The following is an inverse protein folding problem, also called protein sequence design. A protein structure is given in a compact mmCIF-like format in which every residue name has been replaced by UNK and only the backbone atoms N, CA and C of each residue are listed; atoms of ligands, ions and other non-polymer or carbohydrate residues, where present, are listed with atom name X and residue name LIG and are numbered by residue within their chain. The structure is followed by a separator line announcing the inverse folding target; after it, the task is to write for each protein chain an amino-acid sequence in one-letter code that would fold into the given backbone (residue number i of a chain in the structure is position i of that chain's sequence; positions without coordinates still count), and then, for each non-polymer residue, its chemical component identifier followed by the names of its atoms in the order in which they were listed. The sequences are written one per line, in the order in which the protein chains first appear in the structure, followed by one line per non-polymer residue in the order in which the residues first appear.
data_IF_555642624599
#
_entry.id   IF_555642624599
#
_cell.length_a   1.000
_cell.length_b   1.000
_cell.length_c   1.000
_cell.angle_alpha   90.00
_cell.angle_beta   90.00
_cell.angle_gamma   90.00
#
_symmetry.space_group_name_H-M   'P 1'
#
loop_
_entity.id
_entity.type
_entity.pdbx_description
1 polymer ?
#
# COMPACT_ATOMS: atom_id res chain seq x y z
N UNK A 1 -16.32 19.21 -1.92
CA UNK A 1 -15.99 17.63 -2.01
C UNK A 1 -17.25 17.07 -3.28
N UNK A 2 -16.32 15.95 -3.89
CA UNK A 2 -16.87 15.66 -5.14
C UNK A 2 -17.95 14.52 -4.72
N UNK A 3 -18.60 14.10 -5.99
CA UNK A 3 -19.57 12.82 -5.95
C UNK A 3 -18.80 11.41 -5.19
N UNK A 4 -17.90 11.42 -6.02
CA UNK A 4 -16.96 10.40 -6.11
C UNK A 4 -15.94 10.23 -4.81
N UNK A 5 -15.74 11.44 -3.74
CA UNK A 5 -14.93 11.83 -3.08
C UNK A 5 -16.20 11.60 -1.43
N UNK A 6 -17.80 11.65 -1.80
CA UNK A 6 -18.60 11.62 -0.70
C UNK A 6 -18.82 9.75 -0.51
N UNK A 7 -18.73 8.88 -2.45
CA UNK A 7 -18.96 7.73 -2.07
C UNK A 7 -17.53 7.34 -1.48
N UNK A 8 -16.73 7.81 -1.31
CA UNK A 8 -14.78 7.39 -0.96
C UNK A 8 -15.06 7.47 0.60
N UNK A 9 -15.93 8.18 1.41
CA UNK A 9 -15.88 8.60 2.44
C UNK A 9 -16.70 7.11 3.30
N UNK A 10 -18.33 6.97 2.70
CA UNK A 10 -19.79 6.17 2.80
C UNK A 10 -18.77 4.96 2.70
N UNK A 11 -17.89 4.58 1.84
CA UNK A 11 -17.20 3.06 2.19
C UNK A 11 -16.32 3.06 2.98
N UNK A 12 -15.34 3.87 3.08
CA UNK A 12 -14.52 3.59 3.92
C UNK A 12 -14.98 3.70 5.27
N UNK A 13 -15.85 4.90 5.75
CA UNK A 13 -16.72 4.92 7.06
C UNK A 13 -17.91 3.45 7.46
N UNK A 14 -18.52 2.91 6.30
CA UNK A 14 -18.98 2.16 6.53
C UNK A 14 -18.08 0.66 6.57
N UNK A 15 -17.15 0.17 6.14
CA UNK A 15 -15.94 -0.68 6.30
C UNK A 15 -15.36 -0.79 7.44
N UNK A 16 -15.08 0.62 8.20
CA UNK A 16 -13.99 0.53 9.13
C UNK A 16 -14.42 0.18 10.20
N UNK A 17 -13.49 -0.61 10.89
CA UNK A 17 -13.75 -1.46 12.12
C UNK A 17 -12.26 -1.43 12.92
N UNK A 18 -12.05 -1.38 13.96
CA UNK A 18 -10.99 -1.95 15.31
C UNK A 18 -11.15 -3.34 14.89
N UNK A 19 -9.77 -3.78 14.51
CA UNK A 19 -9.79 -5.28 14.61
C UNK A 19 -8.05 -5.32 15.30
N UNK A 20 -8.31 -6.43 16.40
CA UNK A 20 -6.77 -6.75 17.14
C UNK A 20 -5.58 -5.20 17.53
N UNK A 21 -6.46 -4.17 17.33
CA UNK A 21 -5.90 -2.60 17.91
C UNK A 21 -5.79 -1.92 16.34
N UNK A 22 -6.01 -2.52 15.52
CA UNK A 22 -5.78 -1.80 13.81
C UNK A 22 -7.02 -1.66 13.36
N UNK A 23 -6.70 -0.33 12.59
CA UNK A 23 -8.13 0.29 12.14
C UNK A 23 -7.98 -0.95 10.35
N UNK A 24 -8.83 -1.29 10.43
CA UNK A 24 -9.09 -1.98 8.53
C UNK A 24 -10.27 -1.64 8.47
N UNK A 25 -9.39 -1.02 6.99
CA UNK A 25 -11.03 -0.67 6.24
C UNK A 25 -11.12 -1.35 4.81
N UNK A 26 -12.38 -2.00 4.27
CA UNK A 26 -12.88 -2.22 2.81
C UNK A 26 -11.61 -2.11 1.87
N UNK A 27 -11.04 -2.63 0.64
CA UNK A 27 -11.01 -1.53 -0.29
C UNK A 27 -11.75 -0.76 -1.03
N UNK A 28 -11.88 0.71 -1.06
CA UNK A 28 -12.74 1.33 -1.73
C UNK A 28 -12.96 1.52 -3.21
N UNK A 29 -13.44 0.42 -3.67
CA UNK A 29 -13.53 -0.41 -4.93
C UNK A 29 -14.33 0.42 -5.89
N UNK A 30 -14.47 1.25 -6.79
CA UNK A 30 -15.06 1.59 -7.33
C UNK A 30 -16.24 1.41 -7.70
N UNK A 31 -16.05 -0.29 -8.35
CA UNK A 31 -17.21 -1.57 -8.78
C UNK A 31 -16.84 -2.53 -8.15
N UNK A 32 -17.92 -2.78 -7.26
CA UNK A 32 -17.94 -3.56 -6.15
C UNK A 32 -17.99 -5.09 -7.28
N UNK A 33 -18.60 -5.35 -8.01
CA UNK A 33 -18.65 -6.40 -9.01
C UNK A 33 -17.66 -6.52 -10.07
N UNK A 34 -16.33 -5.60 -9.45
CA UNK A 34 -14.81 -5.93 -10.46
C UNK A 34 -14.69 -7.38 -9.76
N UNK A 35 -14.37 -7.84 -11.80
CA UNK A 35 -13.50 -8.71 -11.60
C UNK A 35 -12.03 -8.41 -12.54
N UNK A 36 -11.31 -8.78 -12.01
CA UNK A 36 -9.60 -8.46 -12.50
C UNK A 36 -9.41 -9.94 -12.99
N UNK A 37 -8.59 -9.50 -14.37
CA UNK A 37 -7.74 -10.70 -15.10
C UNK A 37 -6.70 -11.26 -14.21
N UNK A 38 -6.56 -12.34 -14.36
CA UNK A 38 -5.32 -12.93 -13.57
C UNK A 38 -4.23 -12.85 -13.51
N UNK A 39 -3.22 -11.93 -13.25
CA UNK A 39 -2.01 -11.13 -13.22
C UNK A 39 -1.09 -11.84 -12.57
N UNK A 40 -1.11 -13.24 -12.39
CA UNK A 40 -0.29 -13.62 -11.85
C UNK A 40 0.90 -13.85 -12.46
N UNK A 41 1.11 -14.41 -13.80
CA UNK A 41 2.56 -14.59 -14.77
C UNK A 41 3.49 -13.14 -14.78
N UNK A 42 2.73 -11.53 -14.47
CA UNK A 42 3.15 -10.75 -14.66
C UNK A 42 3.70 -10.42 -13.27
N UNK A 43 3.28 -10.76 -12.40
CA UNK A 43 3.67 -10.39 -10.87
C UNK A 43 4.92 -11.53 -10.53
N UNK A 44 4.71 -12.78 -11.08
CA UNK A 44 6.02 -14.06 -10.78
C UNK A 44 7.21 -13.54 -11.38
N UNK A 45 6.83 -12.92 -13.08
CA UNK A 45 8.32 -12.65 -13.69
C UNK A 45 8.68 -11.48 -12.92
N UNK A 46 8.16 -10.36 -12.24
CA UNK A 46 8.72 -9.51 -11.41
C UNK A 46 9.25 -9.85 -10.04
N UNK A 47 8.91 -11.23 -9.87
CA UNK A 47 9.39 -11.55 -8.60
C UNK A 47 10.76 -12.55 -8.72
N UNK A 48 10.53 -12.81 -9.83
CA UNK A 48 12.27 -13.88 -10.27
C UNK A 48 13.07 -12.95 -10.68
N UNK A 49 12.88 -11.61 -11.26
CA UNK A 49 13.77 -10.96 -11.20
C UNK A 49 14.90 -10.17 -10.13
N UNK A 50 13.67 -9.94 -9.20
CA UNK A 50 14.16 -9.58 -7.33
C UNK A 50 14.99 -10.98 -6.98
N UNK A 51 14.34 -11.98 -7.19
CA UNK A 51 14.99 -13.26 -6.73
C UNK A 51 16.68 -13.14 -7.59
N UNK A 52 16.48 -13.12 -8.54
CA UNK A 52 18.50 -12.78 -9.23
C UNK A 52 18.93 -11.86 -8.41
N UNK A 53 18.20 -10.71 -8.21
CA UNK A 53 19.10 -9.68 -7.80
C UNK A 53 19.52 -10.00 -6.12
N UNK A 54 18.51 -10.45 -5.64
CA UNK A 54 19.39 -10.92 -3.88
C UNK A 54 19.99 -12.15 -3.80
N UNK A 55 19.85 -13.10 -5.41
CA UNK A 55 20.99 -13.91 -5.01
C UNK A 55 22.36 -13.37 -5.67
N UNK A 56 22.24 -12.26 -6.27
CA UNK A 56 23.84 -11.49 -6.73
C UNK A 56 24.08 -10.97 -5.70
N UNK A 57 23.43 -10.00 -4.90
CA UNK A 57 23.91 -8.77 -4.19
C UNK A 57 23.27 -8.88 -2.48
N UNK A 58 24.53 -9.32 -1.81
CA UNK A 58 24.03 -9.82 -0.57
C UNK A 58 23.60 -9.14 0.51
N UNK A 59 24.16 -7.89 0.36
CA UNK A 59 23.86 -6.52 1.22
C UNK A 59 21.78 -6.51 0.76
N UNK A 60 21.89 -6.03 -0.63
CA UNK A 60 20.31 -5.90 -0.99
C UNK A 60 19.61 -7.02 -0.54
N UNK A 61 19.93 -8.31 -0.04
CA UNK A 61 18.95 -9.43 -0.34
C UNK A 61 19.17 -9.71 1.61
N UNK A 62 20.44 -9.20 2.47
CA UNK A 62 19.81 -9.06 4.03
C UNK A 62 18.44 -7.81 4.22
N UNK A 63 19.01 -6.61 3.68
CA UNK A 63 18.29 -5.55 3.51
C UNK A 63 16.41 -5.66 3.11
N UNK A 64 16.34 -6.80 2.67
CA UNK A 64 15.24 -6.26 1.69
C UNK A 64 14.48 -8.11 2.42
N UNK A 65 15.02 -8.94 3.32
CA UNK A 65 14.53 -9.97 3.66
C UNK A 65 14.51 -9.19 5.31
N UNK A 66 14.87 -8.47 5.72
CA UNK A 66 14.70 -7.93 7.05
C UNK A 66 13.44 -6.84 6.76
N UNK A 67 13.41 -6.26 5.65
CA UNK A 67 12.27 -5.22 5.46
C UNK A 67 11.05 -6.08 5.37
N UNK A 68 10.86 -7.14 5.05
CA UNK A 68 9.67 -8.42 4.57
C UNK A 68 9.21 -8.66 5.67
N UNK A 69 10.72 -9.09 6.27
CA UNK A 69 10.00 -9.64 7.80
C UNK A 69 9.64 -8.86 9.03
N UNK A 70 9.52 -7.81 8.76
CA UNK A 70 9.38 -6.59 9.60
C UNK A 70 7.90 -6.29 9.06
N UNK A 71 7.35 -6.04 8.17
CA UNK A 71 5.95 -6.31 7.13
C UNK A 71 5.30 -7.20 8.09
N UNK A 72 5.29 -8.21 7.94
CA UNK A 72 5.00 -9.52 8.36
C UNK A 72 4.79 -9.81 10.00
N UNK A 73 6.24 -9.90 10.25
CA UNK A 73 6.20 -9.42 12.01
C UNK A 73 4.83 -8.41 12.68
N UNK A 74 5.16 -7.56 12.09
CA UNK A 74 4.33 -5.96 12.67
C UNK A 74 2.62 -6.65 11.76
N UNK A 75 2.35 -7.46 11.68
CA UNK A 75 1.15 -7.80 11.19
C UNK A 75 0.70 -7.41 9.79
N UNK A 76 1.28 -6.44 9.00
CA UNK A 76 0.86 -5.97 7.91
C UNK A 76 0.54 -6.41 6.43
N UNK A 77 1.05 -7.49 6.36
CA UNK A 77 0.96 -8.56 5.46
C UNK A 77 0.62 -10.23 6.21
N UNK A 78 -0.30 -10.82 6.04
CA UNK A 78 -0.33 -12.26 6.18
C UNK A 78 -0.57 -13.32 5.08
N UNK A 79 0.46 -14.06 5.33
CA UNK A 79 -0.08 -15.35 4.26
C UNK A 79 -1.15 -15.86 4.07
N UNK A 80 -1.14 -15.57 2.81
CA UNK A 80 -2.78 -15.77 1.79
C UNK A 80 -2.81 -17.03 1.97
N UNK A 81 -4.48 -18.16 2.68
CA UNK A 81 -4.00 -19.85 2.33
C UNK A 81 -4.22 -19.88 0.52
N UNK A 82 -3.88 -20.94 1.14
CA UNK A 82 -3.74 -21.29 -0.71
C UNK A 82 -4.96 -21.52 -1.51
N UNK A 83 -5.96 -21.86 -0.95
CA UNK A 83 -7.36 -22.34 -1.05
C UNK A 83 -7.91 -20.68 -1.61
N UNK A 84 -7.29 -19.44 -1.07
CA UNK A 84 -7.73 -17.85 -1.09
C UNK A 84 -6.72 -17.63 -2.85
N UNK A 85 -5.64 -18.54 -3.52
CA UNK A 85 -5.10 -18.02 -4.25
C UNK A 85 -5.48 -18.22 -5.43
N UNK A 86 -6.68 -18.96 -5.71
CA UNK A 86 -6.79 -19.78 -6.57
C UNK A 86 -8.73 -19.34 -7.21
N UNK A 87 -8.93 -18.45 -6.55
CA UNK A 87 -10.74 -17.83 -6.92
C UNK A 87 -11.11 -18.05 -8.54
N UNK A 88 -12.03 -18.14 -8.81
CA UNK A 88 -12.40 -18.07 -9.70
C UNK A 88 -13.56 -16.76 -10.35
N UNK A 89 -13.90 -16.26 -9.32
CA UNK A 89 -14.66 -14.99 -8.91
C UNK A 89 -13.83 -13.76 -9.67
N UNK A 90 -12.76 -13.85 -9.88
CA UNK A 90 -11.96 -12.58 -10.29
C UNK A 90 -11.55 -12.18 -9.15
N UNK A 91 -11.55 -11.95 -8.14
CA UNK A 91 -11.05 -11.00 -7.05
C UNK A 91 -9.75 -11.17 -6.83
N UNK A 92 -8.80 -12.02 -6.98
CA UNK A 92 -7.49 -11.88 -6.88
C UNK A 92 -6.47 -11.14 -7.52
N UNK A 93 -6.02 -10.76 -7.07
CA UNK A 93 -4.70 -9.86 -8.01
C UNK A 93 -3.06 -9.88 -7.15
N UNK A 94 -2.08 -9.92 -7.68
CA UNK A 94 -0.90 -10.30 -7.62
C UNK A 94 -0.08 -8.73 -7.64
N UNK A 95 0.13 -7.81 -6.58
CA UNK A 95 0.97 -6.74 -6.19
C UNK A 95 2.31 -7.00 -6.05
N UNK A 96 2.92 -6.25 -7.36
CA UNK A 96 4.83 -6.58 -8.15
C UNK A 96 4.74 -5.57 -7.11
N UNK A 97 6.19 -6.17 -6.66
CA UNK A 97 7.14 -5.07 -5.41
C UNK A 97 8.39 -4.82 -5.98
N UNK A 98 9.09 -3.92 -5.64
CA UNK A 98 10.50 -3.99 -5.61
C UNK A 98 11.24 -2.82 -5.09
N UNK A 99 12.45 -2.90 -4.68
CA UNK A 99 13.67 -2.47 -3.60
C UNK A 99 13.91 -1.61 -3.92
N UNK A 100 13.70 -0.02 -3.15
CA UNK A 100 14.50 0.85 -3.28
C UNK A 100 15.36 1.42 -2.65
N UNK A 101 16.46 2.59 -2.85
CA UNK A 101 17.20 2.76 -1.03
C UNK A 101 17.35 4.38 -1.98
N UNK A 102 17.20 4.69 -0.03
CA UNK A 102 17.10 5.90 0.03
C UNK A 102 17.95 7.03 -0.35
N UNK A 103 18.46 8.04 -1.47
CA UNK A 103 19.69 8.26 -1.24
C UNK A 103 20.61 8.49 -0.48
N UNK A 104 20.43 9.70 0.00
CA UNK A 104 21.12 10.20 1.49
C UNK A 104 21.52 9.08 3.05
N UNK A 105 20.16 8.28 3.43
CA UNK A 105 20.34 7.39 4.66
C UNK A 105 20.31 5.72 4.12
N UNK A 106 20.83 5.64 3.08
CA UNK A 106 21.77 3.72 2.44
C UNK A 106 19.99 3.03 2.95
N UNK A 107 19.32 3.26 3.42
CA UNK A 107 17.89 2.57 3.97
C UNK A 107 16.92 1.91 2.68
N UNK A 108 16.60 0.44 2.49
CA UNK A 108 15.82 -0.01 1.54
C UNK A 108 14.63 0.55 2.14
N UNK A 109 13.68 0.85 1.30
CA UNK A 109 12.45 0.63 0.92
C UNK A 109 11.53 -0.50 -0.39
N UNK A 110 10.96 -1.40 0.19
CA UNK A 110 10.23 -2.19 -0.81
C UNK A 110 8.89 -1.32 -1.44
N UNK A 111 8.50 -0.91 -2.11
CA UNK A 111 7.53 -0.34 -3.59
C UNK A 111 6.87 -1.79 -3.15
N UNK A 112 5.59 -1.03 -3.13
CA UNK A 112 4.47 -2.18 -3.44
C UNK A 112 3.56 -1.41 -4.92
N UNK A 113 3.74 -1.63 -6.00
CA UNK A 113 3.15 -1.53 -7.35
C UNK A 113 1.48 -1.63 -7.38
N UNK A 114 1.08 -1.07 -7.36
CA UNK A 114 -0.49 -1.19 -7.58
C UNK A 114 -1.23 -0.20 -8.63
N UNK A 115 -0.07 0.08 -9.27
CA UNK A 115 0.08 0.96 -10.91
C UNK A 115 0.30 -0.19 -11.84
N UNK A 116 1.00 -1.21 -11.66
CA UNK A 116 1.42 -2.05 -12.75
C UNK A 116 0.04 -2.53 -13.25
N UNK A 117 0.11 -2.13 -14.69
CA UNK A 117 -1.09 -2.68 -16.01
C UNK A 117 -0.68 -3.84 -16.05
N UNK A 118 -2.04 -4.94 -16.01
CA UNK A 118 -2.38 -6.35 -17.06
C UNK A 118 -3.62 -6.44 -17.68
N UNK A 119 -3.55 -6.06 -19.74
CA UNK A 119 -4.60 -6.98 -19.90
C UNK A 119 -5.62 -5.43 -19.66
N UNK A 120 -4.91 -3.91 -19.45
CA UNK A 120 -5.96 -3.19 -19.08
C UNK A 120 -6.37 -2.76 -17.68
N UNK A 121 -5.79 -3.73 -16.68
CA UNK A 121 -6.46 -3.30 -15.78
C UNK A 121 -5.09 -3.14 -14.53
N UNK A 122 -5.32 -2.30 -13.74
CA UNK A 122 -4.36 -1.71 -12.69
C UNK A 122 -5.06 -1.83 -11.25
N UNK A 123 -4.74 -2.30 -9.97
CA UNK A 123 -5.72 -2.12 -8.80
C UNK A 123 -5.94 -0.47 -8.53
N UNK A 124 -5.00 0.11 -8.64
CA UNK A 124 -4.98 1.79 -8.57
C UNK A 124 -6.15 2.31 -9.50
N UNK A 125 -6.27 1.85 -10.51
CA UNK A 125 -7.48 2.07 -11.55
C UNK A 125 -8.48 1.51 -11.00
N UNK A 126 -8.94 0.50 -9.93
CA UNK A 126 -10.12 0.18 -9.76
C UNK A 126 -10.85 0.89 -8.47
N UNK A 127 -9.45 1.61 -7.70
CA UNK A 127 -9.76 2.10 -6.19
C UNK A 127 -10.56 3.55 -6.59
N UNK A 128 -10.96 4.17 -5.87
CA UNK A 128 -11.60 5.46 -5.42
C UNK A 128 -10.42 6.31 -4.69
N UNK A 129 -9.91 7.19 -5.68
CA UNK A 129 -9.02 8.27 -4.73
C UNK A 129 -9.27 8.91 -3.38
N UNK A 130 -10.43 9.24 -2.82
CA UNK A 130 -11.21 9.82 -1.96
C UNK A 130 -10.63 11.32 -1.83
N UNK A 131 -11.15 11.95 -0.80
CA UNK A 131 -10.78 13.52 -1.19
C UNK A 131 -9.68 13.87 -0.28
N UNK A 132 -8.74 14.54 -1.10
CA UNK A 132 -7.74 15.26 -0.08
C UNK A 132 -8.04 16.18 1.26
N UNK A 133 -7.69 14.70 2.41
CA UNK A 133 -7.58 15.54 3.59
C UNK A 133 -6.76 15.92 4.33
N UNK A 134 -6.08 16.10 3.52
CA UNK A 134 -4.31 16.80 4.22
C UNK A 134 -4.94 18.35 4.16
N UNK A 135 -4.50 18.87 5.76
CA UNK A 135 -4.37 20.58 5.79
C UNK A 135 -3.22 20.89 5.45
N UNK A 136 -4.05 22.40 4.21
CA UNK A 136 -2.96 22.80 3.26
C UNK A 136 -1.87 23.75 3.91
N UNK A 137 -0.29 23.88 3.43
CA UNK A 137 0.83 24.48 4.24
C UNK A 137 1.14 25.38 4.65
N UNK A 138 -0.25 26.49 4.08
CA UNK A 138 -0.04 27.81 4.28
C UNK A 138 -0.39 27.75 5.95
N UNK A 139 -2.02 27.24 5.55
CA UNK A 139 -2.54 26.92 7.41
C UNK A 139 -2.13 26.09 8.59
N UNK A 140 -0.82 25.14 7.75
CA UNK A 140 -0.33 24.65 8.93
C UNK A 140 0.77 25.45 9.37
N UNK A 141 1.64 26.35 8.24
CA UNK A 141 2.60 27.00 8.64
C UNK A 141 2.33 28.62 9.56
N UNK A 142 1.29 29.01 9.44
CA UNK A 142 0.55 29.66 10.01
C UNK A 142 -0.12 29.66 11.25
N UNK A 143 -0.75 28.29 11.78
CA UNK A 143 -0.63 27.84 13.10
C UNK A 143 0.02 27.59 13.50
N UNK A 144 1.30 26.94 12.78
CA UNK A 144 3.04 26.83 13.39
C UNK A 144 3.39 27.98 14.45
N UNK A 145 3.15 28.86 13.80
CA UNK A 145 3.57 30.74 14.44
C UNK A 145 2.62 31.28 14.95
N UNK A 146 1.33 30.81 15.00
CA UNK A 146 0.40 31.96 16.07
C UNK A 146 1.03 31.55 17.69
N UNK A 147 1.63 30.54 17.94
CA UNK A 147 1.53 30.42 19.61
C UNK A 147 3.99 30.73 19.43
N UNK A 148 3.97 31.16 20.89
CA UNK A 148 5.39 30.91 21.14
C UNK A 148 6.12 30.11 20.91
N UNK A 149 5.31 28.85 21.51
CA UNK A 149 6.46 27.76 21.28
C UNK A 149 5.39 26.38 20.72
N UNK A 150 6.15 25.99 19.51
CA UNK A 150 5.90 24.94 19.01
C UNK A 150 6.16 23.61 19.23
N UNK A 151 4.97 22.45 18.94
CA UNK A 151 5.61 21.21 19.38
C UNK A 151 5.64 20.15 18.26
N UNK A 152 6.34 19.28 17.49
CA UNK A 152 6.52 18.51 16.79
C UNK A 152 6.75 16.99 17.17
N UNK A 153 6.11 16.00 16.25
CA UNK A 153 6.14 14.61 16.56
C UNK A 153 6.33 14.05 15.31
N UNK A 154 6.89 13.08 14.91
CA UNK A 154 6.44 12.32 13.86
C UNK A 154 5.89 10.81 14.20
N UNK A 155 4.84 10.26 13.61
CA UNK A 155 3.82 9.16 13.69
C UNK A 155 5.20 8.25 13.35
N UNK A 156 5.76 7.16 13.66
CA UNK A 156 6.22 5.99 13.12
C UNK A 156 5.20 5.09 12.80
N UNK A 157 5.44 4.51 11.14
CA UNK A 157 4.45 3.63 10.49
C UNK A 157 2.87 3.75 10.51
N UNK A 158 3.13 5.61 10.26
CA UNK A 158 1.05 5.69 10.35
C UNK A 158 0.47 5.04 8.86
N UNK A 159 1.32 4.86 7.82
CA UNK A 159 0.57 3.89 6.73
C UNK A 159 1.32 2.65 7.10
N UNK A 160 1.66 2.04 7.46
CA UNK A 160 2.48 0.69 7.80
C UNK A 160 1.72 -0.04 8.64
#
# INVERSE_FOLDING_TARGET
MSKEDQLFMDRVSYSAKLVNGHYSIGLPLKNKAVKMPNNRALAEQRALNIKKKLQRDQSFQEDYVSFMGDVINKGYAVKVPDEELSRGDGKVWFIPHHGVYHPKKHKIRVVFDCGASYQGASLNGQLLQGPDLTSSLIGVLTRFRQERVAVMADVESMFH
#
